data_IF_122743028026
#
_entry.id   IF_122743028026
#
_cell.length_a   1.000
_cell.length_b   1.000
_cell.length_c   1.000
_cell.angle_alpha   90.00
_cell.angle_beta   90.00
_cell.angle_gamma   90.00
#
_symmetry.space_group_name_H-M   'P 1'
#
loop_
_entity.id
_entity.type
_entity.pdbx_description
1 polymer ?
#
# COMPACT_ATOMS: atom_id res chain seq x y z
N UNK A 1 20.83 3.19 32.39
CA UNK A 1 21.75 1.47 31.92
C UNK A 1 21.56 1.76 30.02
N UNK A 2 22.73 1.28 29.43
CA UNK A 2 22.89 1.01 28.02
C UNK A 2 21.87 -0.03 27.69
N UNK A 3 21.12 -0.16 26.86
CA UNK A 3 20.44 -1.51 26.13
C UNK A 3 21.18 -2.32 24.64
N UNK A 4 20.96 -3.20 24.60
CA UNK A 4 21.20 -3.33 23.12
C UNK A 4 19.31 -4.19 22.71
N UNK A 5 19.31 -4.39 21.02
CA UNK A 5 18.60 -5.12 20.48
C UNK A 5 19.35 -6.78 20.01
N UNK A 6 18.28 -7.85 20.40
CA UNK A 6 19.01 -9.06 19.62
C UNK A 6 17.53 -8.47 18.59
N UNK A 7 18.30 -8.94 17.15
CA UNK A 7 16.77 -8.53 16.14
C UNK A 7 16.64 -9.78 15.21
N UNK A 8 15.59 -9.89 14.72
CA UNK A 8 15.40 -11.23 13.80
C UNK A 8 14.24 -10.42 12.66
N UNK A 9 14.47 -10.76 12.01
CA UNK A 9 12.98 -10.33 10.44
C UNK A 9 13.37 -11.81 9.45
N UNK A 10 12.08 -11.70 9.18
CA UNK A 10 11.58 -12.68 8.60
C UNK A 10 10.58 -12.16 7.31
N UNK A 11 10.46 -12.59 6.20
CA UNK A 11 9.38 -11.93 4.62
C UNK A 11 9.19 -13.41 4.11
N UNK A 12 7.85 -13.77 3.94
CA UNK A 12 7.19 -14.76 3.03
C UNK A 12 6.48 -13.74 2.03
N UNK A 13 6.16 -14.04 0.34
CA UNK A 13 4.97 -13.62 -0.25
C UNK A 13 3.60 -14.02 0.25
N UNK A 14 3.53 -15.40 0.84
CA UNK A 14 1.99 -15.96 1.08
C UNK A 14 1.89 -16.93 0.15
N UNK A 15 0.57 -17.47 -0.28
CA UNK A 15 -0.01 -18.61 -0.65
C UNK A 15 -0.49 -18.31 -2.15
N UNK A 16 -0.87 -16.99 -2.11
CA UNK A 16 -1.61 -16.16 -3.36
C UNK A 16 -1.28 -15.60 -3.75
N UNK A 17 -0.45 -14.35 -3.35
CA UNK A 17 0.29 -13.57 -4.26
C UNK A 17 1.48 -14.09 -4.92
N UNK A 18 1.07 -13.53 -6.00
CA UNK A 18 2.54 -13.43 -6.97
C UNK A 18 4.17 -12.83 -7.06
N UNK A 19 3.81 -11.73 -6.02
CA UNK A 19 5.41 -11.00 -5.86
C UNK A 19 5.05 -10.27 -4.10
N UNK A 20 6.39 -10.20 -3.83
CA UNK A 20 6.57 -9.76 -2.20
C UNK A 20 6.39 -8.36 -2.01
N UNK A 21 5.28 -7.22 -1.74
CA UNK A 21 5.46 -6.55 -1.55
C UNK A 21 5.66 -5.48 -0.29
N UNK A 22 5.96 -6.25 0.64
CA UNK A 22 6.27 -6.04 2.04
C UNK A 22 8.07 -5.80 2.09
N UNK A 23 8.72 -5.17 2.63
CA UNK A 23 9.72 -4.68 2.92
C UNK A 23 9.77 -4.38 4.41
N UNK A 24 11.07 -4.86 4.76
CA UNK A 24 11.79 -5.12 6.47
C UNK A 24 13.29 -4.90 6.81
N UNK A 25 13.39 -4.06 7.36
CA UNK A 25 14.93 -3.72 7.90
C UNK A 25 15.16 -3.84 9.44
N UNK A 26 16.17 -4.28 10.45
CA UNK A 26 16.60 -4.87 11.66
C UNK A 26 17.96 -4.97 12.20
N UNK A 27 18.43 -3.93 12.64
CA UNK A 27 19.41 -3.52 12.90
C UNK A 27 19.26 -3.53 14.90
N UNK A 28 20.52 -3.43 15.13
CA UNK A 28 21.21 -3.18 16.74
C UNK A 28 20.15 -1.40 17.29
N UNK A 29 19.86 -1.00 16.32
CA UNK A 29 19.51 -0.02 16.59
C UNK A 29 18.17 0.66 15.98
N UNK A 30 17.38 0.24 14.84
CA UNK A 30 16.62 0.57 14.10
C UNK A 30 16.13 -0.72 13.70
N UNK A 31 14.63 -0.57 13.40
CA UNK A 31 13.50 -1.46 12.75
C UNK A 31 12.45 -0.79 12.11
N UNK A 32 12.45 -1.31 10.70
CA UNK A 32 11.36 -1.05 9.92
C UNK A 32 10.74 -2.06 9.35
N UNK A 33 9.12 -1.79 9.37
CA UNK A 33 8.41 -2.65 8.46
C UNK A 33 7.55 -1.39 7.74
N UNK A 34 7.47 -2.02 6.19
CA UNK A 34 6.88 -1.15 5.44
C UNK A 34 5.88 -2.75 4.34
N UNK A 35 4.60 -1.76 4.26
CA UNK A 35 3.62 -2.50 3.71
C UNK A 35 2.90 -2.36 2.63
N UNK A 36 3.74 -2.38 1.14
CA UNK A 36 3.91 -2.30 -0.36
C UNK A 36 2.37 -2.43 -0.75
N UNK A 37 1.65 -1.04 -1.87
CA UNK A 37 0.22 -1.19 -1.69
C UNK A 37 0.54 -0.38 -3.46
N UNK A 38 -0.24 -0.83 -4.11
CA UNK A 38 -0.60 -0.47 -5.49
C UNK A 38 -0.54 -1.59 -6.22
N UNK A 39 -0.32 -1.31 -7.65
CA UNK A 39 -0.47 -2.93 -8.83
C UNK A 39 0.80 -3.77 -8.87
N UNK A 40 1.09 -4.65 -9.28
CA UNK A 40 2.15 -5.42 -8.45
C UNK A 40 3.79 -5.00 -8.50
N UNK A 41 4.23 -4.16 -9.93
CA UNK A 41 5.36 -3.31 -9.70
C UNK A 41 5.70 -2.03 -8.92
N UNK A 42 4.33 -1.81 -8.15
CA UNK A 42 4.27 -0.29 -7.08
C UNK A 42 4.51 -0.07 -6.48
N UNK A 43 4.03 -1.55 -5.20
CA UNK A 43 3.84 -1.76 -4.04
C UNK A 43 5.07 -2.00 -3.72
N UNK A 44 5.98 -3.13 -4.28
CA UNK A 44 6.97 -3.36 -3.87
C UNK A 44 8.37 -2.34 -4.06
N UNK A 45 8.72 -1.29 -4.86
CA UNK A 45 8.96 -0.44 -4.76
C UNK A 45 8.79 0.45 -3.79
N UNK A 46 7.21 0.70 -3.35
CA UNK A 46 7.22 1.87 -2.40
C UNK A 46 7.74 1.29 -1.13
N UNK A 47 7.46 0.25 -0.83
CA UNK A 47 7.88 -0.43 0.42
C UNK A 47 9.73 0.04 0.26
N UNK A 48 10.16 -1.10 -0.81
CA UNK A 48 11.51 -0.54 -0.89
C UNK A 48 12.08 0.54 -1.07
N UNK A 49 11.96 1.67 -1.44
CA UNK A 49 11.97 2.86 -1.61
C UNK A 49 12.08 3.76 0.04
N UNK A 50 11.26 3.34 1.09
CA UNK A 50 10.52 3.65 2.11
C UNK A 50 12.04 3.14 3.25
N UNK A 51 11.89 1.65 2.84
CA UNK A 51 12.73 1.23 3.61
C UNK A 51 14.26 1.65 3.68
N UNK A 52 14.94 2.16 2.50
CA UNK A 52 16.09 2.40 1.93
C UNK A 52 16.42 3.80 2.63
N UNK A 53 15.08 4.80 2.73
CA UNK A 53 15.26 6.25 3.16
C UNK A 53 15.46 6.06 4.92
N UNK A 54 15.03 5.06 5.17
CA UNK A 54 14.72 4.99 6.92
C UNK A 54 15.90 3.81 6.92
N UNK A 55 16.47 2.98 6.54
CA UNK A 55 17.88 2.22 6.24
C UNK A 55 18.92 3.39 6.78
N UNK A 56 19.13 4.25 6.02
CA UNK A 56 20.19 5.46 6.37
C UNK A 56 20.12 5.83 7.42
N UNK A 57 19.42 6.05 8.64
CA UNK A 57 19.79 6.45 9.74
C UNK A 57 20.67 5.44 10.63
N UNK A 58 20.57 3.88 10.41
CA UNK A 58 21.46 3.32 11.25
C UNK A 58 22.84 3.40 10.78
N UNK A 59 23.64 4.35 9.73
CA UNK A 59 25.10 4.44 10.02
C UNK A 59 25.33 5.66 10.38
N UNK A 60 24.38 6.46 11.65
CA UNK A 60 24.66 7.53 12.73
C UNK A 60 24.06 6.85 14.28
N UNK A 61 24.69 7.90 15.16
CA UNK A 61 24.13 7.79 16.38
C UNK A 61 23.66 8.99 16.72
N UNK A 62 21.98 8.83 17.25
CA UNK A 62 21.59 10.08 17.75
C UNK A 62 21.25 10.39 19.09
N UNK A 63 21.54 11.39 19.47
CA UNK A 63 20.73 11.48 21.03
C UNK A 63 19.64 11.86 21.05
N UNK A 64 18.63 11.25 22.09
CA UNK A 64 17.38 11.31 22.60
C UNK A 64 16.37 12.13 22.27
N UNK A 65 16.52 13.12 22.08
CA UNK A 65 15.92 14.09 21.77
C UNK A 65 15.99 14.32 20.22
N UNK A 66 16.69 14.12 19.51
CA UNK A 66 16.68 13.96 17.77
C UNK A 66 16.05 12.65 16.83
N UNK A 67 15.62 11.79 18.05
CA UNK A 67 15.03 10.37 17.68
C UNK A 67 13.69 10.95 16.92
N UNK A 68 12.75 11.72 16.89
CA UNK A 68 11.79 11.86 16.39
C UNK A 68 11.86 12.86 15.43
N UNK A 69 12.71 13.68 15.69
CA UNK A 69 12.85 14.98 14.56
C UNK A 69 13.83 14.02 13.27
N UNK A 70 14.55 13.04 13.57
CA UNK A 70 15.29 12.66 12.61
C UNK A 70 14.49 11.55 11.86
N UNK A 71 13.48 10.58 12.29
CA UNK A 71 12.36 9.39 11.93
C UNK A 71 11.54 10.40 10.95
N UNK A 72 10.92 11.13 11.16
CA UNK A 72 9.69 12.48 11.15
C UNK A 72 10.55 12.66 9.49
N UNK A 73 11.83 13.35 9.49
CA UNK A 73 12.40 13.69 8.53
C UNK A 73 12.57 13.09 7.14
N UNK A 74 13.02 11.38 7.55
CA UNK A 74 13.49 10.59 6.72
C UNK A 74 12.11 9.80 6.71
N UNK A 75 11.08 9.89 7.18
CA UNK A 75 10.00 9.41 6.33
C UNK A 75 9.28 10.15 5.57
N UNK A 76 9.18 11.66 5.75
CA UNK A 76 8.65 12.73 5.16
C UNK A 76 9.50 12.84 3.64
N UNK A 77 10.74 12.65 3.46
CA UNK A 77 11.84 12.39 2.07
C UNK A 77 11.50 11.38 1.55
N UNK A 78 11.18 10.00 2.16
CA UNK A 78 10.90 8.94 1.68
C UNK A 78 9.24 9.14 1.04
N UNK A 79 8.36 9.82 1.54
CA UNK A 79 6.99 10.42 1.33
C UNK A 79 7.39 11.13 -0.24
N UNK A 80 7.96 11.99 -0.24
CA UNK A 80 8.44 12.94 -1.09
C UNK A 80 8.56 12.27 -2.64
N UNK A 81 10.05 11.64 -2.31
CA UNK A 81 10.36 10.44 -3.15
C UNK A 81 9.10 9.68 -3.89
N UNK A 82 8.50 9.00 -3.13
CA UNK A 82 7.32 8.16 -3.71
C UNK A 82 6.54 9.10 -4.44
N UNK A 83 5.86 10.15 -3.80
CA UNK A 83 5.03 11.31 -4.81
C UNK A 83 5.99 11.86 -6.03
N UNK A 84 6.79 11.65 -6.26
CA UNK A 84 7.87 12.28 -7.37
C UNK A 84 7.58 10.75 -8.22
N UNK A 85 7.94 10.15 -7.82
CA UNK A 85 8.03 8.87 -8.85
C UNK A 85 6.78 8.04 -9.47
N UNK A 86 5.96 8.65 -8.90
CA UNK A 86 4.40 7.82 -9.23
C UNK A 86 3.77 9.34 -9.96
N UNK A 87 4.50 10.12 -10.14
CA UNK A 87 3.93 11.41 -11.35
C UNK A 87 4.58 11.13 -12.41
N UNK A 88 5.91 11.01 -12.14
CA UNK A 88 6.95 10.65 -13.45
C UNK A 88 6.94 9.34 -14.03
N UNK A 89 6.26 8.61 -13.57
CA UNK A 89 5.86 7.14 -14.48
C UNK A 89 4.51 6.21 -14.00
N UNK A 90 3.59 6.36 -15.27
CA UNK A 90 2.66 5.81 -15.22
C UNK A 90 2.22 4.72 -14.53
N UNK A 91 3.63 3.73 -14.50
CA UNK A 91 3.41 2.27 -14.08
C UNK A 91 3.25 2.85 -12.64
N UNK A 92 3.75 3.68 -11.82
CA UNK A 92 3.97 3.87 -10.15
C UNK A 92 3.12 4.01 -9.66
N UNK A 93 1.63 5.05 -10.44
CA UNK A 93 0.26 5.81 -10.24
C UNK A 93 -0.25 4.70 -9.43
N UNK A 94 -0.26 5.05 -8.46
CA UNK A 94 -1.54 5.01 -7.28
C UNK A 94 -0.61 4.07 -6.26
N UNK A 95 1.12 4.14 -6.35
CA UNK A 95 1.71 3.37 -5.05
C UNK A 95 1.89 3.97 -3.80
N UNK A 96 1.80 3.07 -2.79
CA UNK A 96 1.84 3.51 -1.58
C UNK A 96 2.19 2.42 -0.71
N UNK A 97 2.62 2.89 0.88
CA UNK A 97 2.89 1.86 1.51
C UNK A 97 2.88 2.56 3.15
N UNK A 98 2.74 1.44 3.56
CA UNK A 98 2.42 1.12 5.47
C UNK A 98 4.19 1.60 5.53
N UNK A 99 4.02 2.59 6.91
CA UNK A 99 5.25 2.48 7.62
C UNK A 99 5.33 2.24 9.09
N UNK A 100 6.25 1.55 9.45
CA UNK A 100 6.65 1.74 11.09
C UNK A 100 8.28 1.22 11.17
N UNK A 101 8.49 2.67 11.80
CA UNK A 101 9.71 2.17 12.51
C UNK A 101 10.08 2.69 13.67
N UNK A 102 10.58 1.51 14.46
CA UNK A 102 11.43 1.89 15.84
C UNK A 102 13.24 2.60 15.55
N UNK A 103 13.01 3.37 16.49
CA UNK A 103 14.81 3.81 16.22
C UNK A 103 15.01 4.02 17.99
N UNK A 104 16.41 3.41 17.92
CA UNK A 104 16.60 3.49 19.69
C UNK A 104 17.86 4.53 19.95
N UNK A 105 18.06 5.24 20.93
CA UNK A 105 19.10 5.80 21.55
C UNK A 105 19.06 5.48 22.86
N UNK A 106 20.40 5.11 23.09
CA UNK A 106 20.22 4.47 25.12
C UNK A 106 19.25 3.72 25.30
N UNK A 107 18.32 4.32 26.19
CA UNK A 107 17.08 2.88 26.97
C UNK A 107 15.78 3.95 25.94
N UNK A 108 15.86 4.69 25.28
CA UNK A 108 14.95 4.94 24.50
C UNK A 108 14.19 4.48 23.08
N UNK A 109 13.15 4.56 22.89
CA UNK A 109 12.77 3.67 21.52
C UNK A 109 12.04 5.30 21.04
N UNK A 110 11.82 5.70 19.92
CA UNK A 110 11.24 6.73 19.01
C UNK A 110 10.33 5.70 18.16
N UNK A 111 9.45 5.69 17.85
CA UNK A 111 8.66 5.08 16.86
C UNK A 111 7.81 5.89 16.00
N UNK A 112 7.84 5.96 14.69
CA UNK A 112 6.92 6.39 14.08
C UNK A 112 5.84 5.51 13.14
N UNK A 113 4.69 5.81 13.10
CA UNK A 113 3.50 4.85 12.20
C UNK A 113 3.01 5.68 11.31
N UNK A 114 2.26 4.86 9.78
CA UNK A 114 1.63 5.17 9.65
C UNK A 114 0.82 4.06 8.73
N UNK A 115 -0.49 3.52 8.70
CA UNK A 115 -0.89 3.05 7.81
C UNK A 115 -1.99 1.98 9.09
N UNK A 116 -1.57 0.58 8.44
CA UNK A 116 -2.39 -0.77 9.05
C UNK A 116 -1.37 -1.77 9.90
N UNK A 117 -0.03 -1.71 8.97
CA UNK A 117 1.17 -2.34 9.64
C UNK A 117 0.78 -2.30 11.78
N UNK A 118 1.32 -3.37 12.23
CA UNK A 118 1.37 -3.34 13.54
C UNK A 118 2.36 -3.11 14.18
N UNK A 119 2.77 -2.67 15.38
CA UNK A 119 3.37 -3.03 15.99
C UNK A 119 3.01 -3.57 17.90
N UNK A 120 3.76 -4.49 18.06
CA UNK A 120 3.00 -4.80 19.64
C UNK A 120 4.31 -5.01 20.46
N UNK A 121 4.10 -4.70 21.64
CA UNK A 121 4.97 -4.89 22.84
C UNK A 121 4.81 -5.97 23.81
N UNK A 122 5.11 -6.94 24.04
CA UNK A 122 5.45 -8.09 24.97
C UNK A 122 6.24 -7.77 26.06
N UNK A 123 5.82 -7.22 27.12
CA UNK A 123 5.95 -6.86 28.41
C UNK A 123 5.29 -7.54 29.77
N UNK A 124 6.52 -8.32 30.43
CA UNK A 124 5.61 -8.84 31.57
C UNK A 124 4.61 -10.02 31.10
N UNK A 125 4.80 -10.50 30.17
CA UNK A 125 4.22 -12.55 29.49
C UNK A 125 3.15 -11.67 28.41
N UNK A 126 2.56 -10.32 28.67
CA UNK A 126 1.20 -9.88 27.85
C UNK A 126 1.50 -8.83 26.85
N UNK A 127 1.36 -9.19 26.28
CA UNK A 127 1.73 -8.79 24.40
C UNK A 127 0.12 -7.35 24.54
N UNK A 128 0.69 -6.14 23.80
CA UNK A 128 0.11 -4.99 23.87
C UNK A 128 0.39 -4.20 22.33
N UNK A 129 -1.02 -4.26 21.71
CA UNK A 129 -0.45 -3.55 20.58
C UNK A 129 -0.40 -1.93 20.70
N UNK A 130 0.73 -1.44 20.16
CA UNK A 130 0.93 0.06 20.62
C UNK A 130 0.70 1.07 19.35
N UNK A 131 0.75 0.76 18.02
CA UNK A 131 0.27 1.15 16.94
C UNK A 131 -1.25 1.41 17.15
N UNK A 132 -2.16 2.34 16.60
CA UNK A 132 -3.48 2.71 16.54
C UNK A 132 -3.61 2.37 14.60
N UNK A 133 -4.25 1.35 14.21
CA UNK A 133 -4.41 1.46 12.94
C UNK A 133 -5.31 2.60 11.82
N UNK A 134 -4.52 2.86 10.96
CA UNK A 134 -5.70 3.62 10.47
C UNK A 134 -6.14 3.24 8.98
N UNK A 135 -7.26 2.58 9.13
CA UNK A 135 -8.80 1.87 8.57
C UNK A 135 -9.53 2.20 8.73
N UNK A 136 -10.54 2.46 7.81
CA UNK A 136 -11.92 2.82 7.61
C UNK A 136 -12.77 2.21 8.93
N UNK A 137 -12.84 0.94 9.10
CA UNK A 137 -13.00 -0.02 10.64
C UNK A 137 -12.58 0.56 11.49
N UNK A 138 -11.26 0.81 11.28
CA UNK A 138 -10.98 1.62 13.40
C UNK A 138 -11.29 2.80 13.37
N UNK A 139 -11.30 3.82 12.19
CA UNK A 139 -12.44 5.22 12.20
C UNK A 139 -13.84 4.77 12.47
N UNK A 140 -14.23 3.95 12.38
CA UNK A 140 -15.72 3.04 12.82
C UNK A 140 -16.00 3.19 13.79
N UNK A 141 -14.95 2.35 14.09
CA UNK A 141 -14.89 1.21 15.83
C UNK A 141 -14.75 2.54 16.77
N UNK A 142 -13.81 3.90 16.21
CA UNK A 142 -13.30 4.85 17.71
C UNK A 142 -14.14 5.89 17.60
N UNK A 143 -15.52 5.92 16.38
CA UNK A 143 -16.48 6.95 16.58
C UNK A 143 -17.54 6.42 17.01
N UNK A 144 -17.90 4.72 17.63
CA UNK A 144 -18.81 4.00 18.09
C UNK A 144 -19.69 3.17 17.20
N UNK A 145 -19.46 3.68 15.98
CA UNK A 145 -20.57 2.55 14.85
C UNK A 145 -20.13 1.66 14.28
N UNK A 146 -19.27 0.93 14.93
CA UNK A 146 -18.70 -0.54 14.60
C UNK A 146 -18.09 -1.42 16.32
N UNK A 147 -18.50 -1.89 16.53
CA UNK A 147 -17.74 -2.79 17.64
C UNK A 147 -16.43 -3.31 17.26
N UNK A 148 -15.28 -3.55 17.79
CA UNK A 148 -13.93 -4.53 17.52
C UNK A 148 -14.54 -5.74 16.84
N UNK A 149 -15.23 -6.51 17.59
CA UNK A 149 -15.40 -7.69 16.68
C UNK A 149 -16.34 -7.96 15.58
N UNK A 150 -17.60 -6.47 15.10
CA UNK A 150 -18.01 -6.51 13.51
C UNK A 150 -16.76 -5.85 12.79
N UNK A 151 -15.90 -5.32 13.42
CA UNK A 151 -14.61 -4.60 12.56
C UNK A 151 -13.18 -5.76 12.15
N UNK A 152 -13.28 -6.96 12.15
CA UNK A 152 -12.64 -7.57 11.90
C UNK A 152 -13.64 -8.63 11.14
N UNK A 153 -15.07 -8.70 10.92
CA UNK A 153 -15.51 -9.27 10.08
C UNK A 153 -16.32 -8.52 8.77
N UNK A 154 -15.91 -7.16 9.19
CA UNK A 154 -16.25 -6.08 7.88
C UNK A 154 -15.60 -6.41 6.74
N UNK A 155 -16.59 -5.86 5.27
CA UNK A 155 -15.89 -6.52 4.28
C UNK A 155 -14.92 -5.21 3.91
N UNK A 156 -14.94 -4.42 4.23
CA UNK A 156 -13.72 -3.03 3.97
C UNK A 156 -13.07 -3.14 5.23
N UNK A 157 -12.51 -4.11 5.85
CA UNK A 157 -11.51 -4.29 6.66
C UNK A 157 -10.27 -3.75 6.31
N UNK A 158 -9.48 -4.26 5.10
CA UNK A 158 -8.49 -3.54 4.51
C UNK A 158 -8.64 -2.27 3.99
N UNK A 159 -9.48 -1.92 4.02
CA UNK A 159 -9.05 0.29 3.49
C UNK A 159 -8.60 0.86 4.37
N UNK A 160 -7.49 1.17 4.00
CA UNK A 160 -6.16 1.99 4.47
C UNK A 160 -6.65 3.33 4.26
N UNK A 161 -6.44 4.06 5.03
CA UNK A 161 -6.94 5.65 5.19
C UNK A 161 -5.93 6.75 5.20
N UNK A 162 -4.92 5.83 5.83
CA UNK A 162 -3.51 7.04 5.40
C UNK A 162 -2.47 6.01 5.30
N UNK A 163 -1.35 6.79 4.51
CA UNK A 163 -0.66 5.98 3.59
C UNK A 163 0.56 6.62 3.19
N UNK A 164 2.30 6.65 2.74
CA UNK A 164 3.15 6.98 2.09
C UNK A 164 2.64 6.61 1.29
N UNK A 165 3.44 7.97 -0.38
CA UNK A 165 3.00 8.32 -1.36
C UNK A 165 1.61 8.21 -1.93
N UNK A 166 0.36 8.03 -1.38
CA UNK A 166 -0.65 7.68 -2.13
C UNK A 166 -1.37 9.19 -2.35
N UNK A 167 -1.24 10.41 -1.72
CA UNK A 167 -1.77 11.47 -1.73
C UNK A 167 -0.38 12.66 -1.62
N UNK A 168 -0.45 13.56 -2.85
CA UNK A 168 0.55 14.61 -2.20
C UNK A 168 -0.14 15.61 -0.56
N UNK A 169 1.14 15.83 -0.39
CA UNK A 169 0.53 16.52 0.87
C UNK A 169 1.64 16.49 2.08
N UNK A 170 1.51 16.75 2.96
CA UNK A 170 1.66 16.71 4.50
C UNK A 170 1.60 15.33 4.82
N UNK A 171 2.26 14.34 5.43
CA UNK A 171 2.05 13.61 5.97
C UNK A 171 1.65 12.86 7.39
N UNK A 172 0.35 13.32 7.74
CA UNK A 172 0.13 12.95 9.52
C UNK A 172 0.97 11.65 9.89
N UNK A 173 1.89 11.71 10.93
CA UNK A 173 2.30 10.27 11.26
C UNK A 173 2.02 10.11 12.84
N UNK A 174 1.87 9.26 13.34
CA UNK A 174 1.69 8.37 14.56
C UNK A 174 2.76 8.81 15.33
N UNK A 175 3.21 9.37 16.18
CA UNK A 175 4.29 9.38 16.96
C UNK A 175 4.60 9.19 18.78
N UNK A 176 5.44 8.13 19.12
CA UNK A 176 5.74 8.26 20.36
C UNK A 176 7.21 8.20 20.60
N UNK A 177 7.50 8.30 22.10
CA UNK A 177 9.10 7.76 22.51
C UNK A 177 8.89 7.02 23.62
N UNK A 178 9.12 5.61 24.25
CA UNK A 178 9.04 4.88 24.95
C UNK A 178 10.36 4.62 25.66
N UNK A 179 10.52 4.43 27.26
CA UNK A 179 11.54 3.66 27.67
C UNK A 179 11.31 1.90 27.62
N UNK A 180 12.76 1.81 26.59
CA UNK A 180 12.79 0.27 26.73
C UNK A 180 13.34 -0.12 27.68
N UNK A 181 13.00 -1.00 28.07
CA UNK A 181 13.74 -2.44 29.53
C UNK A 181 13.97 -3.42 28.80
N UNK A 182 14.98 -4.38 29.85
CA UNK A 182 15.29 -5.46 29.68
C UNK A 182 14.32 -6.29 29.54
N UNK A 183 14.56 -7.61 28.60
CA UNK A 183 12.96 -8.09 28.79
C UNK A 183 12.17 -7.64 27.67
N UNK A 184 11.55 -6.82 27.34
CA UNK A 184 11.07 -6.17 26.21
C UNK A 184 11.09 -6.92 24.92
N UNK A 185 10.05 -7.27 24.30
CA UNK A 185 10.11 -7.74 23.24
C UNK A 185 9.14 -6.70 21.86
N UNK A 186 9.66 -6.54 21.01
CA UNK A 186 8.95 -5.74 19.75
C UNK A 186 8.55 -6.59 18.61
N UNK A 187 7.60 -6.78 18.11
CA UNK A 187 6.84 -7.68 17.01
C UNK A 187 6.58 -6.35 15.81
N UNK A 188 6.72 -6.23 14.72
CA UNK A 188 6.46 -5.33 13.73
C UNK A 188 5.80 -6.45 12.77
N UNK A 189 4.45 -6.34 12.51
CA UNK A 189 3.96 -7.22 11.45
C UNK A 189 3.34 -6.44 10.67
N UNK A 190 3.44 -7.03 9.16
CA UNK A 190 1.73 -6.70 8.05
C UNK A 190 0.94 -7.42 8.68
N UNK A 191 -0.28 -6.67 7.90
CA UNK A 191 -1.97 -7.57 7.75
C UNK A 191 -1.82 -9.10 7.13
N UNK A 192 -0.77 -9.62 7.08
CA UNK A 192 -0.85 -10.91 6.36
C UNK A 192 -0.30 -11.98 8.01
N UNK A 193 0.15 -11.27 8.76
CA UNK A 193 -0.03 -12.35 9.76
C UNK A 193 -0.88 -12.21 10.92
N UNK A 194 -1.52 -10.71 11.35
CA UNK A 194 -2.04 -10.92 12.34
C UNK A 194 -4.00 -11.04 11.58
N UNK A 195 -4.04 -10.93 10.62
CA UNK A 195 -5.43 -11.15 9.44
C UNK A 195 -5.17 -12.79 9.40
N UNK A 196 -4.54 -13.69 9.68
CA UNK A 196 -4.79 -15.14 9.85
C UNK A 196 -4.07 -15.69 11.29
N UNK A 197 -3.39 -15.07 12.17
CA UNK A 197 -3.01 -15.34 13.15
C UNK A 197 -3.57 -14.74 14.48
N UNK A 198 -4.02 -15.22 15.35
CA UNK A 198 -5.01 -14.95 16.48
C UNK A 198 -3.66 -14.13 17.80
N UNK A 199 -4.34 -13.10 18.08
CA UNK A 199 -3.70 -12.57 19.11
C UNK A 199 -2.67 -13.20 19.75
N UNK A 200 -3.75 -13.99 20.77
CA UNK A 200 -3.53 -15.01 21.81
C UNK A 200 -2.13 -15.83 21.40
N UNK A 201 -2.53 -16.59 20.01
CA UNK A 201 -1.58 -17.42 19.07
C UNK A 201 -0.11 -16.43 19.24
N UNK A 202 -0.06 -15.48 18.76
CA UNK A 202 1.09 -14.25 18.67
C UNK A 202 1.81 -14.44 20.23
N UNK A 203 0.87 -13.75 21.04
CA UNK A 203 1.59 -13.68 22.63
C UNK A 203 2.06 -14.58 23.08
N UNK A 204 1.57 -16.05 23.01
CA UNK A 204 2.15 -17.52 23.39
C UNK A 204 3.64 -17.33 22.88
N UNK A 205 3.44 -17.53 21.13
CA UNK A 205 4.70 -17.67 19.93
C UNK A 205 5.70 -17.00 20.68
N UNK A 206 5.58 -15.72 21.13
CA UNK A 206 6.64 -14.85 21.66
C UNK A 206 6.91 -14.87 22.86
N UNK A 207 6.27 -15.37 23.55
CA UNK A 207 6.57 -16.04 24.67
C UNK A 207 7.35 -17.12 24.93
N UNK A 208 7.26 -18.05 24.48
CA UNK A 208 8.24 -19.38 24.66
C UNK A 208 9.45 -19.53 24.24
N UNK A 209 9.73 -19.04 23.05
CA UNK A 209 10.46 -19.10 22.20
C UNK A 209 11.64 -17.94 22.40
N UNK A 210 12.63 -18.51 21.62
CA UNK A 210 13.74 -17.78 21.40
C UNK A 210 13.36 -16.69 20.11
N UNK A 211 14.14 -15.61 19.55
CA UNK A 211 13.76 -14.70 19.22
C UNK A 211 13.31 -15.40 17.82
N UNK A 212 14.64 -16.07 17.18
CA UNK A 212 14.39 -16.63 16.29
C UNK A 212 13.63 -17.69 15.67
N UNK A 213 13.56 -18.38 17.00
CA UNK A 213 12.23 -19.08 16.62
C UNK A 213 10.83 -19.19 16.78
N UNK A 214 11.17 -17.86 17.55
CA UNK A 214 9.32 -16.87 17.04
C UNK A 214 9.24 -16.81 16.30
N UNK A 215 10.50 -15.90 15.58
CA UNK A 215 9.72 -15.67 13.96
C UNK A 215 9.66 -16.23 12.42
N UNK A 216 10.44 -17.36 12.85
CA UNK A 216 10.02 -18.41 11.76
C UNK A 216 8.67 -19.08 12.15
N UNK A 217 8.34 -19.02 13.35
CA UNK A 217 7.20 -20.10 14.14
C UNK A 217 5.72 -19.17 13.65
N UNK A 218 6.15 -17.37 13.31
CA UNK A 218 4.99 -16.84 12.88
C UNK A 218 4.66 -16.91 12.19
N UNK A 219 5.93 -16.77 10.67
CA UNK A 219 5.61 -17.25 9.39
C UNK A 219 4.93 -18.54 9.72
N UNK A 220 5.51 -19.88 10.10
CA UNK A 220 4.71 -20.65 9.60
C UNK A 220 3.20 -20.87 9.90
N UNK A 221 3.43 -20.34 11.38
CA UNK A 221 1.73 -19.88 11.50
C UNK A 221 0.85 -19.47 10.05
N UNK A 222 1.40 -18.02 10.01
CA UNK A 222 0.33 -17.73 9.25
C UNK A 222 0.02 -18.31 7.76
N UNK A 223 1.26 -18.99 7.34
CA UNK A 223 1.05 -20.32 5.90
C UNK A 223 0.42 -21.35 6.47
N UNK A 224 0.08 -21.38 7.96
CA UNK A 224 -0.89 -22.60 7.93
C UNK A 224 -2.32 -22.03 7.82
N UNK A 225 -2.68 -21.05 8.81
CA UNK A 225 -3.90 -19.97 8.00
C UNK A 225 -3.80 -19.69 6.92
N UNK A 226 -3.49 -19.90 5.73
CA UNK A 226 -3.76 -20.22 4.23
C UNK A 226 -2.68 -18.63 3.70
N UNK A 227 -1.81 -17.87 4.86
CA UNK A 227 -1.60 -16.46 3.89
C UNK A 227 -2.33 -16.38 2.49
N UNK A 228 -3.11 -15.07 2.88
CA UNK A 228 -3.65 -14.82 1.52
C UNK A 228 -3.09 -13.61 0.85
N UNK A 229 -1.87 -13.03 1.67
CA UNK A 229 -1.30 -11.77 1.53
C UNK A 229 0.23 -11.67 2.11
N UNK A 230 1.34 -11.34 1.53
CA UNK A 230 2.68 -11.42 2.06
C UNK A 230 2.62 -10.95 3.50
N UNK A 231 3.95 -11.67 3.92
CA UNK A 231 3.60 -11.78 5.09
C UNK A 231 4.99 -11.77 5.85
N UNK A 232 5.57 -10.56 6.87
CA UNK A 232 6.10 -9.68 7.14
C UNK A 232 6.21 -9.82 8.40
N UNK A 233 7.63 -9.92 9.70
CA UNK A 233 7.39 -10.01 10.64
C UNK A 233 8.83 -9.44 10.92
N UNK A 234 9.12 -8.23 11.97
CA UNK A 234 10.32 -7.95 12.37
C UNK A 234 10.15 -7.72 13.75
N UNK A 235 11.67 -8.43 14.07
CA UNK A 235 11.48 -8.89 15.93
C UNK A 235 12.48 -7.67 16.86
N UNK A 236 12.21 -7.54 17.75
CA UNK A 236 13.39 -7.21 18.78
C UNK A 236 13.38 -7.78 20.36
N UNK A 237 14.53 -8.00 20.66
CA UNK A 237 14.57 -8.52 22.16
C UNK A 237 15.29 -7.16 22.85
N UNK A 238 15.11 -6.75 23.90
CA UNK A 238 16.11 -5.61 24.52
C UNK A 238 16.60 -6.04 25.66
N UNK A 239 17.82 -6.22 25.69
CA UNK A 239 19.07 -6.80 26.53
C UNK A 239 20.01 -5.68 26.99
N UNK A 240 19.92 -6.14 28.39
CA UNK A 240 21.36 -4.93 29.16
C UNK A 240 22.52 -5.10 28.26
N UNK A 241 23.08 -4.54 28.40
CA UNK A 241 24.33 -3.87 27.54
C UNK A 241 25.29 -4.57 28.54
N UNK A 242 25.59 -5.17 29.95
CA UNK A 242 25.98 -5.86 30.67
C UNK A 242 25.96 -7.35 30.28
N UNK A 243 25.24 -7.83 29.87
CA UNK A 243 25.01 -9.48 29.69
C UNK A 243 26.30 -10.19 28.06
N UNK A 244 26.79 -9.20 27.79
CA UNK A 244 27.63 -9.16 26.47
C UNK A 244 28.70 -10.43 26.34
N UNK A 245 29.06 -10.77 27.39
CA UNK A 245 30.21 -11.96 27.52
C UNK A 245 30.11 -12.87 26.62
N UNK A 246 28.76 -13.09 25.83
CA UNK A 246 28.60 -14.11 25.06
C UNK A 246 27.65 -13.77 23.62
N UNK A 247 27.64 -12.43 23.00
CA UNK A 247 26.69 -12.13 22.18
C UNK A 247 27.66 -11.86 20.48
N UNK A 248 27.77 -12.93 19.66
CA UNK A 248 28.81 -13.12 19.12
C UNK A 248 28.39 -12.58 17.94
N UNK A 249 28.83 -10.72 18.00
CA UNK A 249 28.13 -9.93 16.80
C UNK A 249 28.02 -10.55 15.47
N UNK A 250 26.88 -10.96 15.02
CA UNK A 250 25.88 -10.49 13.91
C UNK A 250 25.15 -9.29 13.58
N UNK A 251 26.51 -8.31 14.00
CA UNK A 251 26.77 -6.87 13.35
C UNK A 251 25.73 -6.43 12.37
N UNK A 252 25.38 -7.49 11.63
CA UNK A 252 25.16 -6.67 9.83
C UNK A 252 23.51 -7.12 10.13
N UNK A 253 22.87 -5.58 9.67
CA UNK A 253 21.55 -5.66 9.71
C UNK A 253 21.17 -6.52 8.91
N UNK A 254 19.73 -6.97 8.93
CA UNK A 254 19.26 -7.99 8.30
C UNK A 254 17.81 -7.14 7.41
N UNK A 255 17.83 -7.15 6.03
CA UNK A 255 16.99 -6.57 4.98
C UNK A 255 16.07 -7.94 4.60
N UNK A 256 15.15 -7.91 4.38
CA UNK A 256 14.05 -9.12 3.79
C UNK A 256 12.67 -7.86 3.37
N UNK A 257 11.65 -9.17 2.56
CA UNK A 257 10.98 -8.63 1.49
C UNK A 257 11.68 -7.96 0.00
N UNK A 258 10.77 -7.22 -0.41
CA UNK A 258 10.90 -6.31 -1.48
C UNK A 258 12.38 -5.35 -1.42
N UNK A 259 12.87 -4.85 -0.19
CA UNK A 259 13.60 -4.07 0.17
C UNK A 259 15.06 -5.05 0.13
N UNK A 260 14.77 -6.62 0.02
CA UNK A 260 16.20 -7.80 0.21
C UNK A 260 16.52 -7.43 -1.61
N UNK A 261 17.89 -8.31 -1.53
CA UNK A 261 18.57 -8.59 -3.07
C UNK A 261 18.13 -9.77 -3.66
N UNK A 262 17.38 -10.94 -2.30
CA UNK A 262 16.16 -12.18 -3.16
C UNK A 262 14.87 -11.79 -2.76
N UNK A 263 14.56 -10.47 -2.93
CA UNK A 263 12.91 -10.46 -3.20
C UNK A 263 12.14 -11.34 -3.78
N UNK A 264 12.63 -11.90 -5.27
CA UNK A 264 11.99 -13.08 -5.52
C UNK A 264 11.82 -14.59 -5.50
N UNK A 265 12.43 -14.57 -3.91
CA UNK A 265 12.49 -15.79 -2.87
C UNK A 265 10.57 -16.22 -3.41
N UNK A 266 10.39 -17.64 -3.45
CA UNK A 266 9.29 -18.34 -3.85
C UNK A 266 8.77 -18.35 -2.11
N UNK A 267 7.57 -18.83 -2.48
CA UNK A 267 6.87 -19.13 -0.55
C UNK A 267 7.62 -20.08 0.11
N UNK A 268 8.16 -20.57 1.31
CA UNK A 268 8.36 -21.33 1.62
C UNK A 268 7.34 -22.69 2.51
N UNK A 269 5.86 -22.32 1.81
CA UNK A 269 4.74 -22.84 2.07
C UNK A 269 4.25 -23.83 1.10
N UNK A 270 5.00 -23.49 -0.63
CA UNK A 270 4.39 -24.04 -1.53
C UNK A 270 3.75 -25.38 -1.89
N UNK A 271 4.19 -26.45 -0.45
CA UNK A 271 3.95 -27.83 -0.80
C UNK A 271 2.96 -28.45 0.30
N UNK A 272 2.23 -27.18 1.09
CA UNK A 272 1.58 -27.53 2.21
C UNK A 272 0.02 -27.81 1.60
N UNK A 273 -0.82 -28.31 2.84
CA UNK A 273 -2.22 -28.53 2.61
C UNK A 273 -3.20 -27.03 1.82
N UNK A 274 -2.33 -25.93 2.80
CA UNK A 274 -2.84 -24.69 2.17
C UNK A 274 -2.69 -24.68 1.53
N UNK A 275 -1.44 -24.40 0.81
CA UNK A 275 -0.76 -23.68 -0.80
C UNK A 275 -1.86 -24.75 -1.38
N UNK A 276 -1.93 -25.81 -1.40
CA UNK A 276 -2.80 -27.04 -2.04
C UNK A 276 -3.90 -26.36 -2.35
N UNK A 277 -4.85 -25.89 -0.99
CA UNK A 277 -6.24 -25.31 -1.27
C UNK A 277 -6.30 -23.69 -1.92
N UNK A 278 -5.29 -23.11 -1.68
CA UNK A 278 -5.11 -22.00 -1.96
C UNK A 278 -5.16 -21.86 -4.10
N UNK A 279 -4.29 -22.93 -4.68
CA UNK A 279 -3.96 -23.25 -5.98
C UNK A 279 -5.38 -24.04 -6.18
N UNK A 280 -6.92 -24.62 -5.59
CA UNK A 280 -7.73 -24.85 -5.83
C UNK A 280 -8.73 -23.41 -6.29
N UNK A 281 -9.01 -23.52 -7.55
CA UNK A 281 -10.38 -23.05 -7.85
C UNK A 281 -11.31 -23.12 -6.46
N UNK A 282 -12.17 -21.27 -6.40
CA UNK A 282 -13.01 -21.74 -4.87
C UNK A 282 -14.05 -22.99 -5.18
N UNK A 283 -14.06 -24.19 -4.17
CA UNK A 283 -15.00 -24.70 -4.23
C UNK A 283 -15.95 -24.36 -3.26
N UNK A 284 -17.22 -24.37 -4.57
CA UNK A 284 -18.60 -24.10 -3.76
C UNK A 284 -19.18 -24.56 -2.87
N UNK A 285 -18.61 -24.11 -1.27
CA UNK A 285 -18.92 -25.36 -0.12
C UNK A 285 -20.16 -25.15 0.24
N UNK A 286 -20.65 -25.87 -0.42
CA UNK A 286 -22.28 -26.47 0.26
C UNK A 286 -22.11 -26.67 2.24
N UNK A 287 -23.24 -25.78 2.51
CA UNK A 287 -23.42 -26.51 4.17
C UNK A 287 -24.79 -25.79 4.61
N UNK A 288 -24.73 -27.04 5.82
CA UNK A 288 -26.43 -27.91 5.76
C UNK A 288 -27.31 -27.72 6.45
N UNK A 289 -28.64 -28.34 6.37
CA UNK A 289 -29.24 -28.77 7.70
C UNK A 289 -30.58 -28.04 7.66
N UNK A 290 -31.10 -29.14 8.32
CA UNK A 290 -32.59 -29.89 8.86
C UNK A 290 -34.00 -28.80 8.83
N UNK A 291 -34.92 -29.53 8.54
CA UNK A 291 -36.73 -29.23 8.89
C UNK A 291 -37.67 -29.54 8.46
N UNK A 292 -38.10 -30.25 9.36
CA UNK A 292 -39.53 -30.61 9.09
C UNK A 292 -40.53 -31.68 8.39
N UNK A 293 -40.76 -32.84 8.64
CA UNK A 293 -41.90 -33.43 9.08
C UNK A 293 -43.53 -33.22 7.59
N UNK A 294 -43.64 -33.86 7.25
CA UNK A 294 -45.13 -34.67 7.19
C UNK A 294 -45.39 -35.75 6.45
N UNK A 295 -45.33 -36.92 6.97
CA UNK A 295 -46.59 -37.95 7.27
C UNK A 295 -47.15 -38.32 5.98
N UNK A 296 -47.15 -39.82 5.19
CA UNK A 296 -48.11 -40.33 5.41
C UNK A 296 -48.03 -42.25 4.93
N UNK A 297 -47.89 -42.48 5.53
CA UNK A 297 -48.60 -44.59 5.23
C UNK A 297 -48.63 -44.83 3.83
N UNK A 298 -48.36 -45.33 3.29
CA UNK A 298 -48.64 -47.03 4.01
C UNK A 298 -47.84 -48.43 3.26
N UNK A 299 -47.90 -49.05 4.13
CA UNK A 299 -47.06 -50.83 3.59
C UNK A 299 -47.04 -50.99 1.63
N UNK A 300 -45.99 -51.66 1.14
CA UNK A 300 -45.70 -53.15 1.22
C UNK A 300 -44.61 -53.55 0.26
N UNK A 301 -43.66 -54.74 1.03
CA UNK A 301 -43.03 -56.10 0.47
C UNK A 301 -42.04 -55.84 -0.92
N UNK A 302 -40.99 -56.26 -0.80
CA UNK A 302 -40.32 -57.39 -1.94
C UNK A 302 -39.50 -56.54 -2.57
N UNK A 303 -38.54 -57.00 -2.75
CA UNK A 303 -37.43 -56.72 -3.72
C UNK A 303 -37.23 -57.90 -5.06
N UNK A 304 -36.15 -57.91 -5.99
CA UNK A 304 -35.50 -56.76 -6.55
C UNK A 304 -35.43 -56.54 -8.06
N UNK A 305 -34.69 -55.77 -8.44
CA UNK A 305 -33.91 -56.25 -10.09
C UNK A 305 -34.72 -55.31 -11.43
N UNK A 306 -33.59 -54.26 -11.98
CA UNK A 306 -33.97 -54.83 -13.33
C UNK A 306 -34.06 -52.86 -13.85
N UNK A 307 -32.98 -53.10 -15.38
CA UNK A 307 -33.37 -52.42 -16.57
C UNK A 307 -33.26 -50.41 -16.28
N UNK A 308 -32.23 -50.61 -17.44
CA UNK A 308 -31.77 -49.06 -17.69
C UNK A 308 -33.19 -48.17 -18.18
N UNK A 309 -33.11 -46.32 -18.44
CA UNK A 309 -33.69 -46.01 -19.67
C UNK A 309 -32.98 -45.11 -19.44
N UNK A 310 -31.45 -44.96 -20.10
CA UNK A 310 -31.23 -43.53 -21.14
C UNK A 310 -31.93 -42.62 -21.27
N UNK A 311 -32.41 -41.52 -20.84
CA UNK A 311 -33.14 -40.14 -21.24
C UNK A 311 -31.77 -38.75 -21.47
N UNK A 312 -31.69 -38.67 -22.46
CA UNK A 312 -30.99 -36.97 -23.21
C UNK A 312 -30.35 -36.05 -21.91
N UNK A 313 -28.98 -36.24 -22.11
CA UNK A 313 -27.98 -35.55 -21.69
C UNK A 313 -27.79 -34.46 -22.23
N UNK A 314 -28.67 -33.81 -22.43
CA UNK A 314 -28.94 -32.22 -23.96
C UNK A 314 -29.37 -31.68 -22.81
N UNK A 315 -29.99 -31.65 -21.68
CA UNK A 315 -31.22 -30.81 -21.56
C UNK A 315 -30.01 -29.89 -19.85
N UNK A 316 -29.28 -30.98 -19.10
CA UNK A 316 -27.61 -30.38 -18.04
C UNK A 316 -27.07 -28.88 -19.10
N UNK A 317 -26.65 -29.43 -20.00
CA UNK A 317 -25.87 -28.47 -20.91
C UNK A 317 -26.28 -27.39 -21.33
N UNK A 318 -27.90 -27.29 -21.65
CA UNK A 318 -28.53 -25.78 -21.90
C UNK A 318 -28.42 -25.20 -20.65
N UNK A 319 -28.58 -25.94 -19.43
CA UNK A 319 -29.00 -24.90 -18.19
C UNK A 319 -27.66 -24.34 -18.01
N UNK A 320 -26.10 -25.10 -17.90
CA UNK A 320 -24.85 -24.80 -17.27
C UNK A 320 -24.91 -23.78 -19.01
N UNK A 321 -25.09 -23.56 -20.25
CA UNK A 321 -24.93 -22.39 -20.99
C UNK A 321 -25.96 -21.07 -20.45
N UNK A 322 -26.93 -21.49 -20.27
CA UNK A 322 -27.68 -20.47 -19.56
C UNK A 322 -27.17 -19.84 -18.34
N UNK A 323 -26.72 -20.27 -17.19
CA UNK A 323 -25.85 -19.73 -16.49
C UNK A 323 -24.71 -19.30 -16.55
N UNK A 324 -24.03 -20.10 -17.15
CA UNK A 324 -22.55 -18.91 -17.54
C UNK A 324 -23.36 -17.44 -18.04
N UNK A 325 -24.12 -17.21 -19.40
CA UNK A 325 -24.86 -16.11 -19.86
C UNK A 325 -25.47 -15.77 -19.25
N UNK A 326 -25.96 -15.74 -17.95
CA UNK A 326 -26.45 -15.02 -16.91
C UNK A 326 -25.39 -14.36 -16.34
N UNK A 327 -24.49 -14.88 -15.56
CA UNK A 327 -23.23 -14.44 -15.03
C UNK A 327 -22.22 -13.47 -15.87
N UNK A 328 -22.04 -14.03 -17.31
CA UNK A 328 -21.67 -12.61 -17.97
C UNK A 328 -22.65 -11.36 -18.20
N UNK A 329 -24.01 -12.00 -18.13
CA UNK A 329 -24.85 -10.65 -17.94
C UNK A 329 -24.82 -10.22 -17.00
N UNK A 330 -24.71 -10.51 -15.72
CA UNK A 330 -24.31 -10.01 -14.39
C UNK A 330 -23.21 -9.27 -14.07
N UNK A 331 -22.24 -9.65 -14.89
CA UNK A 331 -20.87 -9.03 -15.07
C UNK A 331 -20.85 -7.43 -15.77
N UNK A 332 -21.13 -7.77 -16.76
CA UNK A 332 -21.87 -6.78 -17.96
C UNK A 332 -22.44 -5.98 -17.76
N UNK A 333 -23.63 -6.14 -16.72
CA UNK A 333 -24.63 -4.86 -15.89
C UNK A 333 -23.88 -4.58 -14.91
N UNK A 334 -23.08 -4.87 -14.48
CA UNK A 334 -22.19 -4.30 -13.15
C UNK A 334 -21.13 -4.02 -13.58
N UNK A 335 -20.52 -3.72 -14.73
CA UNK A 335 -19.47 -2.78 -15.53
C UNK A 335 -20.42 -2.16 -16.34
N UNK A 336 -21.43 -2.04 -16.16
CA UNK A 336 -22.35 -1.15 -17.18
C UNK A 336 -23.24 -0.14 -15.89
N UNK A 337 -23.43 -0.22 -15.13
CA UNK A 337 -23.93 0.59 -13.64
C UNK A 337 -23.05 1.19 -13.09
N UNK A 338 -21.73 0.67 -13.08
CA UNK A 338 -20.41 1.39 -12.71
C UNK A 338 -20.16 2.53 -13.34
N UNK A 339 -20.30 1.78 -15.31
CA UNK A 339 -19.87 3.62 -16.02
C UNK A 339 -20.92 4.75 -15.72
N UNK A 340 -22.30 4.06 -15.52
CA UNK A 340 -23.31 5.00 -15.19
C UNK A 340 -23.30 5.93 -13.94
N UNK A 341 -22.18 5.72 -12.86
CA UNK A 341 -22.53 6.48 -11.88
C UNK A 341 -21.19 7.93 -12.14
N UNK A 342 -20.69 7.76 -13.18
CA UNK A 342 -19.70 8.59 -13.20
C UNK A 342 -20.00 10.23 -14.39
N UNK A 343 -19.96 11.15 -14.27
CA UNK A 343 -20.26 12.54 -15.30
C UNK A 343 -18.53 12.94 -15.73
N UNK A 344 -18.94 13.34 -17.29
CA UNK A 344 -17.51 14.02 -17.56
C UNK A 344 -18.34 15.22 -18.40
N UNK A 345 -17.10 16.45 -18.51
CA UNK A 345 -17.84 17.53 -19.20
C UNK A 345 -17.32 17.48 -20.57
N UNK A 346 -17.50 17.62 -21.43
CA UNK A 346 -16.98 18.06 -23.09
C UNK A 346 -17.81 18.91 -23.98
N UNK A 347 -17.18 18.90 -25.31
CA UNK A 347 -17.51 19.95 -25.81
C UNK A 347 -18.36 19.09 -27.40
N UNK A 348 -19.70 19.69 -27.04
CA UNK A 348 -20.83 18.99 -27.84
C UNK A 348 -21.22 20.29 -29.33
N UNK A 349 -21.38 19.98 -30.32
CA UNK A 349 -21.96 20.82 -31.62
C UNK A 349 -21.28 22.68 -30.60
N UNK A 350 -19.87 22.48 -30.90
CA UNK A 350 -19.78 23.87 -29.91
C UNK A 350 -20.10 24.70 -28.73
N UNK A 351 -20.83 23.66 -27.97
CA UNK A 351 -21.16 23.81 -26.78
C UNK A 351 -20.91 23.13 -25.46
N UNK A 352 -20.56 23.18 -24.47
CA UNK A 352 -19.99 22.50 -23.07
C UNK A 352 -21.41 21.61 -22.84
N UNK A 353 -21.02 20.65 -22.65
CA UNK A 353 -22.14 19.70 -22.07
C UNK A 353 -21.33 18.76 -21.32
N UNK A 354 -22.40 18.31 -20.15
CA UNK A 354 -22.45 17.18 -19.45
C UNK A 354 -22.90 15.83 -19.79
N UNK A 355 -22.15 14.86 -19.99
CA UNK A 355 -22.12 13.84 -20.06
C UNK A 355 -22.56 12.14 -18.93
N UNK A 356 -23.53 11.93 -18.87
CA UNK A 356 -23.13 10.70 -18.05
C UNK A 356 -22.60 9.15 -18.36
N UNK A 357 -21.57 8.91 -18.25
CA UNK A 357 -20.96 7.66 -18.21
C UNK A 357 -19.53 8.05 -18.68
N UNK A 358 -18.46 7.28 -18.98
CA UNK A 358 -17.07 7.57 -19.80
C UNK A 358 -16.62 7.37 -21.09
N UNK A 359 -16.14 9.04 -21.06
CA UNK A 359 -15.74 8.95 -22.54
C UNK A 359 -15.16 7.88 -23.46
N UNK A 360 -14.59 6.65 -23.24
CA UNK A 360 -14.38 5.74 -24.03
C UNK A 360 -15.51 5.29 -24.69
N UNK A 361 -15.66 4.55 -26.35
CA UNK A 361 -16.33 3.75 -27.13
C UNK A 361 -16.13 2.48 -26.90
N UNK A 362 -17.20 1.70 -27.03
CA UNK A 362 -16.49 0.18 -27.45
C UNK A 362 -17.37 -0.36 -28.59
N UNK A 363 -16.29 0.16 -29.69
CA UNK A 363 -16.84 0.01 -31.26
C UNK A 363 -18.16 1.25 -31.40
N UNK A 364 -19.20 0.22 -31.98
CA UNK A 364 -20.46 0.96 -32.36
C UNK A 364 -21.11 1.85 -31.41
N UNK A 365 -20.84 0.94 -29.71
CA UNK A 365 -21.28 1.62 -28.35
C UNK A 365 -21.22 2.75 -28.01
N UNK A 366 -21.75 3.74 -28.11
CA UNK A 366 -21.57 5.05 -26.77
C UNK A 366 -21.97 4.52 -25.46
N UNK A 367 -20.85 4.72 -24.39
CA UNK A 367 -21.09 4.03 -23.00
C UNK A 367 -21.59 5.60 -22.11
N UNK A 368 -21.61 6.41 -23.26
CA UNK A 368 -21.74 7.75 -22.29
C UNK A 368 -23.40 8.32 -23.29
N UNK A 369 -24.38 8.94 -22.68
CA UNK A 369 -25.55 9.87 -22.88
C UNK A 369 -25.28 11.39 -22.45
N UNK A 370 -25.53 12.33 -23.08
CA UNK A 370 -25.85 13.53 -22.60
C UNK A 370 -26.51 13.91 -21.78
N UNK A 371 -26.62 14.45 -20.57
CA UNK A 371 -27.25 14.41 -19.31
C UNK A 371 -27.77 16.01 -19.63
N UNK A 372 -27.00 16.74 -19.64
CA UNK A 372 -26.82 17.91 -19.86
C UNK A 372 -26.54 19.27 -21.45
N UNK A 373 -27.30 19.57 -21.84
CA UNK A 373 -25.94 20.52 -22.64
C UNK A 373 -26.09 21.93 -21.93
N UNK A 374 -25.49 22.86 -21.75
CA UNK A 374 -25.29 24.36 -21.23
C UNK A 374 -25.78 25.19 -22.47
N UNK A 375 -25.78 26.61 -22.06
CA UNK A 375 -25.87 27.96 -22.82
C UNK A 375 -24.00 28.38 -23.29
N UNK A 376 -23.41 27.57 -22.63
CA UNK A 376 -22.43 28.21 -22.79
C UNK A 376 -20.98 27.52 -24.51
N UNK A 377 -20.98 28.69 -25.00
CA UNK A 377 -20.31 28.16 -25.92
C UNK A 377 -18.82 28.07 -26.17
N UNK A 378 -18.51 26.99 -26.29
CA UNK A 378 -16.87 26.71 -26.20
C UNK A 378 -16.01 27.81 -26.69
N UNK A 379 -16.20 28.57 -28.22
CA UNK A 379 -15.83 29.49 -28.58
C UNK A 379 -15.24 30.89 -27.32
N UNK A 380 -16.23 31.21 -26.66
CA UNK A 380 -16.14 31.96 -25.84
C UNK A 380 -15.30 32.17 -24.45
N UNK A 381 -14.83 30.68 -24.34
CA UNK A 381 -14.01 30.04 -23.58
C UNK A 381 -12.03 30.62 -23.46
N UNK A 382 -11.75 31.04 -22.73
CA UNK A 382 -10.11 30.87 -22.64
C UNK A 382 -9.42 29.93 -23.12
N UNK A 383 -7.81 29.96 -23.94
CA UNK A 383 -7.96 29.43 -24.49
C UNK A 383 -7.17 27.68 -23.24
N UNK A 384 -7.14 27.74 -22.63
CA UNK A 384 -6.41 26.76 -21.50
C UNK A 384 -7.61 26.61 -20.91
N UNK A 385 -8.78 26.70 -21.01
CA UNK A 385 -9.98 26.06 -20.84
C UNK A 385 -10.35 24.93 -21.95
N UNK A 386 -10.69 25.60 -23.19
CA UNK A 386 -10.48 24.92 -24.29
C UNK A 386 -9.68 23.65 -24.34
N UNK A 387 -8.39 23.65 -23.93
CA UNK A 387 -7.52 22.96 -24.17
C UNK A 387 -7.80 21.22 -22.87
N UNK A 388 -8.72 21.94 -21.84
CA UNK A 388 -9.23 21.28 -20.53
C UNK A 388 -10.25 20.37 -21.00
N UNK A 389 -10.99 21.12 -22.26
CA UNK A 389 -12.30 20.49 -22.67
C UNK A 389 -12.42 19.32 -23.12
N UNK A 390 -11.01 19.53 -24.12
CA UNK A 390 -10.44 18.60 -24.92
C UNK A 390 -9.85 17.14 -24.42
N UNK A 391 -9.25 17.49 -23.37
CA UNK A 391 -9.34 16.32 -22.55
C UNK A 391 -9.76 15.48 -21.77
N UNK A 392 -11.43 16.08 -21.92
CA UNK A 392 -12.50 15.41 -21.30
C UNK A 392 -12.22 15.59 -19.53
N UNK A 393 -13.58 16.67 -18.89
CA UNK A 393 -13.03 16.71 -17.51
C UNK A 393 -13.94 15.94 -16.63
N UNK A 394 -13.44 14.80 -16.32
CA UNK A 394 -13.89 13.61 -15.58
C UNK A 394 -14.80 13.94 -13.74
N UNK A 395 -15.51 13.44 -13.39
CA UNK A 395 -16.13 14.12 -12.13
C UNK A 395 -16.65 12.82 -11.55
N UNK A 396 -17.38 12.67 -10.07
CA UNK A 396 -17.56 11.51 -9.51
C UNK A 396 -18.90 11.78 -9.09
N UNK A 397 -19.35 12.99 -9.64
CA UNK A 397 -21.08 13.47 -9.33
C UNK A 397 -21.49 14.29 -10.41
N UNK A 398 -23.02 14.28 -10.37
CA UNK A 398 -23.56 15.94 -11.63
C UNK A 398 -23.29 16.73 -10.58
N UNK A 399 -23.05 17.06 -9.40
CA UNK A 399 -22.84 18.18 -8.84
C UNK A 399 -21.44 18.65 -8.81
N UNK A 400 -20.87 18.03 -8.84
CA UNK A 400 -19.18 18.43 -8.74
C UNK A 400 -19.27 18.91 -10.40
N UNK A 401 -19.27 18.07 -11.57
CA UNK A 401 -19.49 18.22 -13.03
C UNK A 401 -20.31 19.68 -12.98
N UNK A 402 -21.75 20.61 -12.23
CA UNK A 402 -21.75 21.27 -11.84
C UNK A 402 -21.17 22.85 -12.57
N UNK A 403 -20.12 22.40 -10.97
CA UNK A 403 -18.97 23.09 -10.26
C UNK A 403 -18.26 23.24 -11.60
N UNK A 404 -18.01 22.61 -12.19
CA UNK A 404 -17.01 22.91 -13.83
C UNK A 404 -17.35 23.77 -14.29
N UNK A 405 -19.08 23.92 -14.74
CA UNK A 405 -19.71 24.80 -15.41
C UNK A 405 -19.84 26.08 -14.37
N UNK A 406 -19.81 26.23 -13.75
CA UNK A 406 -19.94 27.53 -12.82
C UNK A 406 -18.32 28.26 -12.50
N UNK A 407 -17.53 27.47 -12.39
CA UNK A 407 -16.17 28.13 -12.66
C UNK A 407 -15.77 28.66 -14.01
N UNK A 408 -16.35 27.93 -15.35
CA UNK A 408 -15.95 28.52 -16.43
C UNK A 408 -16.84 29.33 -16.93
N UNK A 409 -17.87 29.77 -16.12
CA UNK A 409 -18.52 30.77 -16.11
C UNK A 409 -18.37 32.36 -15.24
N UNK A 410 -17.44 31.40 -14.05
CA UNK A 410 -17.10 32.75 -13.24
C UNK A 410 -15.69 33.78 -13.99
N UNK A 411 -14.91 32.55 -14.68
CA UNK A 411 -13.72 32.66 -15.80
C UNK A 411 -13.68 33.72 -16.72
N UNK A 412 -15.26 33.56 -17.27
CA UNK A 412 -15.54 34.36 -18.23
C UNK A 412 -16.44 35.82 -18.02
N UNK A 413 -16.71 35.84 -16.80
CA UNK A 413 -17.05 36.90 -15.72
C UNK A 413 -15.91 37.94 -15.53
N UNK A 414 -14.89 37.24 -15.35
CA UNK A 414 -13.31 38.00 -14.88
C UNK A 414 -12.37 38.60 -15.81
N UNK A 415 -12.52 39.94 -16.29
CA UNK A 415 -11.62 40.60 -17.90
C UNK A 415 -10.38 40.20 -17.17
N UNK A 416 -9.39 39.25 -18.14
CA UNK A 416 -8.45 38.77 -17.87
C UNK A 416 -7.49 40.30 -17.81
N UNK A 417 -6.79 40.64 -16.72
CA UNK A 417 -5.93 41.65 -16.80
C UNK A 417 -4.01 40.50 -17.04
N UNK A 418 -4.31 40.24 -17.90
CA UNK A 418 -2.54 39.88 -18.30
C UNK A 418 -2.29 41.01 -19.53
N UNK A 419 -0.82 41.76 -20.10
CA UNK A 419 -0.82 42.46 -21.15
C UNK A 419 -0.65 41.70 -22.28
N UNK A 420 -1.10 42.56 -23.04
CA UNK A 420 -0.81 42.19 -24.41
C UNK A 420 0.38 42.54 -24.99
N UNK A 421 1.25 41.49 -25.82
CA UNK A 421 1.88 41.34 -26.59
C UNK A 421 1.38 40.84 -28.10
N UNK A 422 1.50 41.96 -28.73
CA UNK A 422 1.30 42.39 -30.25
C UNK A 422 2.82 41.92 -30.99
N UNK A 423 2.74 42.36 -32.54
CA UNK A 423 3.60 41.53 -32.45
C UNK A 423 4.60 42.02 -33.77
N UNK A 424 5.72 41.24 -33.83
CA UNK A 424 6.45 41.34 -34.91
C UNK A 424 8.12 41.49 -34.37
N UNK A 425 8.88 40.18 -35.05
CA UNK A 425 9.82 40.14 -35.50
C UNK A 425 10.51 38.38 -36.06
N UNK A 426 11.46 38.62 -37.20
CA UNK A 426 11.09 37.44 -37.60
C UNK A 426 12.64 36.42 -37.13
N UNK A 427 12.10 34.81 -36.65
CA UNK A 427 13.28 34.12 -36.46
C UNK A 427 14.35 33.83 -37.24
N UNK A 428 15.55 33.40 -36.49
CA UNK A 428 16.85 32.50 -37.56
C UNK A 428 17.02 31.60 -37.16
N UNK A 429 16.90 30.69 -37.96
CA UNK A 429 17.46 29.51 -37.80
C UNK A 429 18.68 28.77 -38.15
N UNK A 430 19.29 27.80 -37.56
CA UNK A 430 20.43 27.11 -37.20
C UNK A 430 21.56 26.82 -38.32
N UNK A 431 22.64 27.03 -37.40
CA UNK A 431 23.54 26.73 -38.12
C UNK A 431 25.29 26.30 -36.54
N UNK A 432 25.44 24.97 -36.50
CA UNK A 432 26.72 24.74 -35.90
C UNK A 432 28.06 25.62 -36.90
N UNK A 433 29.23 24.81 -36.82
CA UNK A 433 29.82 24.64 -35.38
C UNK A 433 31.34 25.05 -35.41
N UNK A 434 31.76 24.58 -34.40
CA UNK A 434 32.51 24.50 -33.04
C UNK A 434 34.28 24.75 -34.35
N UNK A 435 35.17 25.88 -34.01
CA UNK A 435 36.58 24.56 -32.98
C UNK A 435 37.41 25.24 -31.80
N UNK A 436 37.83 24.02 -31.44
CA UNK A 436 38.95 24.60 -29.78
C UNK A 436 40.30 24.28 -30.52
N UNK A 437 41.11 24.41 -29.72
CA UNK A 437 41.89 25.17 -29.02
C UNK A 437 43.16 25.89 -28.82
N UNK A 438 43.91 26.86 -27.83
CA UNK A 438 45.18 26.83 -27.72
C UNK A 438 45.48 27.90 -26.47
N UNK A 439 46.29 27.39 -25.28
CA UNK A 439 47.62 27.50 -24.89
C UNK A 439 47.56 29.00 -23.76
N UNK A 440 48.29 28.73 -22.56
CA UNK A 440 48.41 29.79 -21.17
C UNK A 440 49.84 30.19 -21.92
N UNK A 441 50.69 30.40 -20.97
CA UNK A 441 50.70 30.64 -19.51
C UNK A 441 51.82 31.94 -18.65
N UNK A 442 51.94 31.66 -17.20
CA UNK A 442 52.58 32.28 -16.63
C UNK A 442 52.31 32.65 -15.21
N UNK A 443 53.08 31.55 -14.53
CA UNK A 443 54.39 31.84 -13.38
C UNK A 443 53.38 32.01 -12.26
N UNK A 444 53.59 31.26 -10.54
CA UNK A 444 54.34 31.01 -10.15
C UNK A 444 54.73 31.87 -8.99
N UNK A 445 54.49 32.09 -7.93
CA UNK A 445 55.26 31.32 -6.76
C UNK A 445 54.96 31.13 -5.51
N UNK A 446 55.29 30.52 -4.39
CA UNK A 446 55.04 30.23 -2.63
C UNK A 446 56.50 30.54 -2.58
N UNK A 447 56.88 30.38 -1.31
CA UNK A 447 56.00 30.34 0.10
C UNK A 447 56.94 31.17 1.06
N UNK A 448 56.20 31.42 2.33
CA UNK A 448 56.85 31.83 3.64
C UNK A 448 55.71 31.62 5.10
N UNK A 449 55.98 31.02 6.08
CA UNK A 449 56.95 30.63 6.66
C UNK A 449 56.99 30.61 8.81
N UNK A 450 57.80 29.59 9.02
CA UNK A 450 57.13 28.88 10.62
C UNK A 450 57.03 29.79 11.64
N UNK A 451 56.57 28.88 12.18
CA UNK A 451 56.85 29.04 13.86
C UNK A 451 57.43 30.33 14.59
N UNK A 452 56.61 30.11 16.29
CA UNK A 452 57.28 29.86 17.18
C UNK A 452 56.44 30.33 18.04
N UNK A 453 56.37 29.57 19.22
CA UNK A 453 56.49 29.43 20.71
C UNK A 453 56.56 30.94 21.39
N UNK A 454 55.39 31.27 22.71
CA UNK A 454 55.80 31.61 24.00
C UNK A 454 55.70 32.31 25.32
N UNK A 455 55.01 31.98 26.65
CA UNK A 455 55.24 32.41 27.56
C UNK A 455 54.68 34.27 27.62
N UNK A 456 53.62 34.08 28.77
CA UNK A 456 54.13 33.80 30.67
C UNK A 456 52.12 34.04 30.47
#
# INVERSE_FOLDING_TARGET
>A
MGIQLRFAAYSDVGLVRSNNQDGGYASPNLLVLADGMGGAAAGDVASSVTVGHLAALDDDVYGADDLLPVLRKSVNEAHVDLVERAENDPNLAGMGTTCIALLRSSNKLAMVHIGDSRAYLLRDGKLTQVTHDHTLVQFLVDHGQLTPEEAEHHPKRNVIMRALGDTPGDVELDESVREAMPGDRWLLCSDGLFGVVAHETIEETLSRRNLNAAGEKLIELALAGGAPDNVTVVLAEVVDDSDTGSIQRSQQPIVVGSAAVDHRRPSRGGKSAAAKAAALPPASADSPDTGQSQDQSQDEAAAPEGAERRRSRVLPRVAVLFGVLAIIGAVLFGAYTWTQSRYYVASHNGRVTIYRGISQSLGPIKLSHIQEETDIKVGDLQPVARERLEANISRGSLEEARKVISNLREEMATPSTNPSTAPNAPAPAPGSPAPSPTAAPGAAQAPDGAASNGVV
#
